data_IF_516503571339
#
_entry.id   IF_516503571339
#
_cell.length_a   1.000
_cell.length_b   1.000
_cell.length_c   1.000
_cell.angle_alpha   90.00
_cell.angle_beta   90.00
_cell.angle_gamma   90.00
#
_symmetry.space_group_name_H-M   'P 1'
#
loop_
_entity.id
_entity.type
_entity.pdbx_description
1 polymer ?
#
# COMPACT_ATOMS: atom_id res chain seq x y z
N UNK A 1 -21.95 0.56 19.77
CA UNK A 1 -22.50 1.67 18.61
C UNK A 1 -21.24 1.49 17.35
N UNK A 2 -21.29 0.59 17.51
CA UNK A 2 -21.46 -0.60 16.33
C UNK A 2 -21.84 0.26 14.62
N UNK A 3 -20.95 0.10 14.12
CA UNK A 3 -20.66 -0.52 12.32
C UNK A 3 -22.01 -0.48 11.74
N UNK A 4 -23.25 -0.06 12.05
CA UNK A 4 -24.19 0.10 11.21
C UNK A 4 -24.58 1.06 10.35
N UNK A 5 -23.74 2.29 10.48
CA UNK A 5 -24.50 3.50 9.91
C UNK A 5 -23.46 3.99 8.84
N UNK A 6 -22.46 3.20 7.96
CA UNK A 6 -21.64 3.40 6.72
C UNK A 6 -22.55 2.84 5.40
N UNK A 7 -23.39 2.74 5.51
CA UNK A 7 -24.88 2.19 4.20
C UNK A 7 -25.29 3.10 4.10
N UNK A 8 -24.61 4.94 3.53
CA UNK A 8 -25.77 5.70 2.65
C UNK A 8 -24.68 6.69 2.92
N UNK A 9 -24.32 6.92 1.19
CA UNK A 9 -23.88 8.25 0.53
C UNK A 9 -22.85 8.10 -0.49
N UNK A 10 -22.95 7.30 -1.29
CA UNK A 10 -22.14 7.31 -2.36
C UNK A 10 -22.92 6.62 -3.52
N UNK A 11 -23.34 8.00 -3.83
CA UNK A 11 -23.50 7.81 -5.35
C UNK A 11 -22.87 6.62 -6.46
N UNK A 12 -22.90 5.89 -7.36
CA UNK A 12 -22.26 4.53 -7.98
C UNK A 12 -21.27 6.21 -9.35
N UNK A 13 -20.34 6.22 -9.32
CA UNK A 13 -19.30 7.01 -10.11
C UNK A 13 -19.22 6.29 -11.48
N UNK A 14 -19.54 6.32 -12.34
CA UNK A 14 -19.35 6.59 -13.44
C UNK A 14 -19.08 5.17 -14.17
N UNK A 15 -18.46 5.17 -15.77
CA UNK A 15 -18.46 3.95 -16.55
C UNK A 15 -16.95 2.72 -16.11
N UNK A 16 -17.08 1.85 -16.37
CA UNK A 16 -15.66 0.96 -15.82
C UNK A 16 -14.48 1.61 -15.99
N UNK A 17 -14.20 1.89 -14.54
CA UNK A 17 -13.24 2.86 -14.27
C UNK A 17 -11.88 2.22 -14.46
N UNK A 18 -10.74 2.82 -14.96
CA UNK A 18 -9.09 2.35 -14.53
C UNK A 18 -8.72 2.35 -13.01
N UNK A 19 -8.20 1.14 -13.15
CA UNK A 19 -7.38 0.39 -11.91
C UNK A 19 -6.20 0.98 -11.40
N UNK A 20 -5.84 1.18 -9.95
CA UNK A 20 -3.96 1.07 -10.41
C UNK A 20 -3.62 -0.42 -10.63
N UNK A 21 -4.24 -0.96 -10.50
CA UNK A 21 -3.92 -2.46 -10.91
C UNK A 21 -3.59 -2.51 -11.97
N UNK A 22 -4.35 -2.30 -13.23
CA UNK A 22 -4.15 -1.93 -14.45
C UNK A 22 -3.30 -1.23 -14.79
N UNK A 23 -2.97 0.03 -13.85
CA UNK A 23 -1.66 1.00 -14.30
C UNK A 23 -0.01 0.34 -13.84
N UNK A 24 -0.20 -0.55 -13.02
CA UNK A 24 0.79 -1.48 -12.45
C UNK A 24 1.08 -2.75 -13.68
N UNK A 25 0.40 -3.55 -14.05
CA UNK A 25 0.36 -4.24 -15.21
C UNK A 25 0.53 -3.27 -16.76
N UNK A 26 0.11 -2.44 -16.78
CA UNK A 26 0.51 -1.85 -17.74
C UNK A 26 1.99 -1.41 -17.70
N UNK A 27 3.30 -1.56 -16.95
CA UNK A 27 3.86 -1.55 -17.09
C UNK A 27 5.09 -2.46 -16.93
N UNK A 28 4.25 -3.92 -17.19
CA UNK A 28 5.08 -4.75 -17.53
C UNK A 28 6.11 -5.19 -18.73
N UNK A 29 6.87 -5.46 -19.21
CA UNK A 29 7.69 -5.29 -20.22
C UNK A 29 8.36 -3.78 -20.41
N UNK A 30 8.40 -2.81 -19.72
CA UNK A 30 8.80 -1.60 -19.81
C UNK A 30 10.09 -1.65 -19.06
N UNK A 31 11.12 -1.37 -20.05
CA UNK A 31 12.38 -1.11 -19.73
C UNK A 31 13.16 -0.25 -19.23
N UNK A 32 12.71 1.05 -19.28
CA UNK A 32 12.94 2.07 -18.86
C UNK A 32 12.77 2.33 -17.66
N UNK A 33 13.78 3.64 -16.90
CA UNK A 33 13.78 3.52 -15.52
C UNK A 33 11.83 4.14 -14.92
N UNK A 34 11.91 3.50 -14.29
CA UNK A 34 10.78 3.69 -13.42
C UNK A 34 11.01 4.10 -12.14
N UNK A 35 11.95 3.58 -10.93
CA UNK A 35 12.13 4.03 -9.75
C UNK A 35 13.48 4.46 -9.47
N UNK A 36 14.32 5.58 -8.69
CA UNK A 36 15.28 5.41 -8.28
C UNK A 36 14.86 5.67 -6.97
N UNK A 37 16.22 5.09 -5.90
CA UNK A 37 16.29 5.25 -4.65
C UNK A 37 17.76 4.97 -4.14
N UNK A 38 18.50 6.14 -3.56
CA UNK A 38 19.96 6.17 -3.57
C UNK A 38 20.42 5.79 -4.76
N UNK A 39 21.41 4.75 -4.81
CA UNK A 39 22.02 4.23 -5.96
C UNK A 39 21.28 3.54 -6.58
N UNK A 40 20.34 3.02 -6.36
CA UNK A 40 19.34 1.87 -6.97
C UNK A 40 18.55 2.33 -8.05
N UNK A 41 18.68 1.79 -9.17
CA UNK A 41 17.33 2.26 -10.19
C UNK A 41 16.36 0.79 -10.80
N UNK A 42 15.63 0.63 -9.99
CA UNK A 42 14.77 -0.11 -10.83
C UNK A 42 13.74 0.26 -12.44
N UNK A 43 13.71 -0.38 -13.26
CA UNK A 43 13.20 -0.27 -14.43
C UNK A 43 11.34 -0.25 -13.90
N UNK A 44 10.57 0.30 -15.20
CA UNK A 44 9.14 0.12 -14.69
C UNK A 44 8.74 -1.41 -15.04
N UNK A 45 9.29 -2.31 -15.52
CA UNK A 45 9.09 -4.09 -15.38
C UNK A 45 9.91 -4.38 -14.06
N UNK A 46 10.84 -4.30 -13.81
CA UNK A 46 11.03 -4.76 -11.86
C UNK A 46 10.71 -4.14 -11.43
N UNK A 47 9.67 -2.94 -11.48
CA UNK A 47 8.52 -2.16 -10.14
C UNK A 47 7.48 -3.20 -10.57
N UNK A 48 7.27 -3.78 -11.67
CA UNK A 48 5.48 -4.56 -12.20
C UNK A 48 5.98 -5.54 -11.55
N UNK A 49 7.12 -6.41 -11.60
CA UNK A 49 7.32 -7.79 -11.43
C UNK A 49 7.71 -7.91 -9.56
N UNK A 50 7.94 -6.93 -8.84
CA UNK A 50 8.52 -6.61 -7.69
C UNK A 50 6.83 -6.78 -6.59
N UNK A 51 5.99 -5.82 -7.67
CA UNK A 51 5.02 -5.97 -7.39
C UNK A 51 4.05 -7.27 -7.37
N UNK A 52 3.76 -7.97 -8.35
CA UNK A 52 3.74 -9.29 -8.53
C UNK A 52 4.00 -10.39 -7.58
N UNK A 53 5.45 -10.50 -7.45
CA UNK A 53 5.68 -11.39 -6.35
C UNK A 53 5.59 -11.09 -4.95
N UNK A 54 5.48 -9.97 -4.46
CA UNK A 54 4.85 -9.47 -3.48
C UNK A 54 2.97 -9.64 -3.29
N UNK A 55 2.85 -9.51 -4.26
CA UNK A 55 1.40 -9.44 -4.42
C UNK A 55 0.89 -10.94 -4.42
N UNK A 56 1.54 -11.83 -4.65
CA UNK A 56 1.68 -13.74 -4.63
C UNK A 56 1.98 -14.02 -3.26
N UNK A 57 3.05 -13.62 -2.71
CA UNK A 57 2.95 -13.13 -1.38
C UNK A 57 1.84 -13.28 -0.47
N UNK A 58 1.73 -11.95 -0.88
CA UNK A 58 0.28 -11.58 0.35
C UNK A 58 -1.17 -12.58 0.20
N UNK A 59 -1.50 -12.88 -1.27
CA UNK A 59 -2.38 -14.02 -1.47
C UNK A 59 -2.19 -14.96 -0.28
N UNK A 60 -1.27 -15.12 -0.20
CA UNK A 60 -0.60 -16.86 0.43
C UNK A 60 -0.83 -16.39 2.06
N UNK A 61 -0.68 -15.36 2.31
CA UNK A 61 -0.42 -15.10 3.63
C UNK A 61 -1.41 -14.46 4.51
N UNK A 62 -2.46 -14.00 3.66
CA UNK A 62 -3.88 -13.81 3.94
C UNK A 62 -4.97 -14.66 4.65
N UNK A 63 -5.19 -14.76 5.67
CA UNK A 63 -6.23 -15.77 6.45
C UNK A 63 -7.92 -15.89 5.65
N UNK A 64 -8.06 -16.89 5.33
CA UNK A 64 -9.44 -16.43 4.78
C UNK A 64 -10.56 -16.32 5.38
N UNK A 65 -11.34 -15.44 4.64
CA UNK A 65 -12.18 -14.67 5.40
C UNK A 65 -11.69 -13.58 6.56
N UNK A 66 -10.21 -13.41 6.20
CA UNK A 66 -9.80 -11.84 6.95
C UNK A 66 -9.92 -10.77 5.65
N UNK A 67 -9.81 -9.19 6.57
CA UNK A 67 -10.35 -8.76 5.28
C UNK A 67 -9.08 -7.88 4.58
N UNK A 68 -8.87 -7.96 3.57
CA UNK A 68 -7.70 -7.86 2.95
C UNK A 68 -6.82 -6.79 2.94
N UNK A 69 -6.49 -6.68 4.24
CA UNK A 69 -5.24 -5.20 4.46
C UNK A 69 -3.99 -5.46 4.37
N UNK A 70 -3.00 -4.52 4.30
CA UNK A 70 -1.98 -4.69 4.53
C UNK A 70 -1.31 -3.67 5.48
N UNK A 71 -0.65 -3.63 6.60
CA UNK A 71 0.10 -2.32 7.50
C UNK A 71 1.22 -1.81 7.03
N UNK A 72 1.53 -0.98 6.50
CA UNK A 72 2.91 -0.26 6.08
C UNK A 72 3.96 0.31 7.32
N UNK A 73 4.51 -0.13 7.75
CA UNK A 73 5.37 0.79 8.50
C UNK A 73 6.79 1.07 7.38
N UNK A 74 6.89 2.17 7.28
CA UNK A 74 8.22 1.98 6.39
C UNK A 74 8.65 3.46 5.86
N UNK A 75 9.93 3.55 6.25
CA UNK A 75 10.46 5.35 5.23
C UNK A 75 10.11 4.69 3.61
N UNK A 76 10.51 6.30 3.10
CA UNK A 76 11.00 5.99 1.76
C UNK A 76 11.61 5.55 1.15
N UNK A 77 11.43 4.05 1.21
CA UNK A 77 12.18 2.73 0.19
C UNK A 77 11.37 2.56 -0.86
N UNK A 78 12.16 1.92 -1.70
CA UNK A 78 11.39 1.15 -2.90
C UNK A 78 10.48 0.29 -2.82
N UNK A 79 10.38 -0.77 -1.39
CA UNK A 79 9.01 -1.26 -0.61
C UNK A 79 7.70 -1.01 -0.50
N UNK A 80 8.25 0.63 -0.08
CA UNK A 80 6.86 1.81 -0.55
C UNK A 80 5.66 1.18 -1.03
N UNK A 81 6.44 1.48 -2.32
CA UNK A 81 5.84 1.83 -3.54
C UNK A 81 5.50 -0.03 -4.24
N UNK A 82 6.38 -0.58 -4.25
CA UNK A 82 5.99 -2.23 -4.21
C UNK A 82 4.76 -2.65 -3.82
N UNK A 83 4.80 -2.61 -2.06
CA UNK A 83 3.89 -2.75 -1.77
C UNK A 83 2.46 -2.08 -1.99
N UNK A 84 2.67 -1.13 -2.30
CA UNK A 84 1.19 -0.59 -2.59
C UNK A 84 0.85 -1.12 -3.90
N UNK A 85 1.71 -1.15 -4.81
CA UNK A 85 1.14 -1.87 -6.27
C UNK A 85 0.53 -3.27 -5.91
N UNK A 86 1.35 -3.98 -4.70
CA UNK A 86 1.34 -5.46 -4.67
C UNK A 86 -0.26 -5.32 -3.97
N UNK A 87 -0.95 -4.65 -3.18
CA UNK A 87 -2.04 -4.65 -2.83
C UNK A 87 -3.41 -3.86 -4.02
N UNK A 88 -2.62 -3.44 -4.98
CA UNK A 88 -3.43 -3.08 -5.65
C UNK A 88 -3.67 -4.36 -6.72
N UNK A 89 -2.73 -5.13 -6.99
CA UNK A 89 -2.71 -6.37 -7.99
C UNK A 89 -3.77 -7.17 -6.90
N UNK A 90 -3.61 -7.35 -5.15
CA UNK A 90 -4.53 -8.50 -4.54
C UNK A 90 -5.72 -8.09 -4.51
N UNK A 91 -6.32 -6.68 -4.76
CA UNK A 91 -7.36 -6.00 -4.28
C UNK A 91 -7.37 -5.78 -2.97
N UNK A 92 -6.35 -5.62 -2.30
CA UNK A 92 -6.28 -5.27 -1.15
C UNK A 92 -5.78 -3.92 -0.86
N UNK A 93 -6.41 -3.11 0.24
CA UNK A 93 -5.53 -2.15 1.09
C UNK A 93 -4.39 -2.14 1.78
N UNK A 94 -3.68 -1.05 1.56
CA UNK A 94 -2.60 -0.72 2.41
C UNK A 94 -3.12 0.35 3.63
N UNK A 95 -3.06 -0.21 4.46
CA UNK A 95 -2.69 0.82 6.42
C UNK A 95 -1.45 1.50 6.24
N UNK A 96 -1.94 2.69 5.29
CA UNK A 96 -0.16 3.71 6.12
C UNK A 96 -0.54 4.01 7.72
N UNK A 97 0.48 2.85 8.35
CA UNK A 97 1.08 3.27 10.10
C UNK A 97 1.83 4.27 10.42
N UNK A 98 1.68 4.86 11.11
CA UNK A 98 1.99 6.32 11.33
C UNK A 98 3.00 6.26 12.44
N UNK A 99 4.71 6.36 11.69
CA UNK A 99 5.68 6.10 12.65
C UNK A 99 6.22 7.15 13.89
N UNK A 100 5.35 8.11 13.93
CA UNK A 100 4.97 9.28 15.38
C UNK A 100 4.06 8.96 15.98
N UNK A 101 3.20 8.00 16.22
CA UNK A 101 2.61 7.00 17.00
C UNK A 101 3.82 6.22 17.60
N UNK A 102 3.55 5.90 19.13
CA UNK A 102 3.78 5.32 20.13
C UNK A 102 3.36 4.81 21.16
N UNK A 103 3.77 3.55 21.25
CA UNK A 103 2.90 2.52 22.70
C UNK A 103 1.78 2.49 22.16
N UNK A 104 0.56 2.87 23.04
CA UNK A 104 -0.72 1.93 23.58
C UNK A 104 -1.79 2.80 22.03
N UNK A 105 -1.10 3.90 21.57
CA UNK A 105 -2.29 4.19 20.93
C UNK A 105 -1.11 4.01 19.28
N UNK A 106 -0.09 3.41 19.04
CA UNK A 106 0.43 2.24 17.70
C UNK A 106 -0.28 1.40 17.74
N UNK A 107 -0.40 0.39 18.64
CA UNK A 107 -0.61 -0.67 18.44
C UNK A 107 -2.58 -0.26 18.30
N UNK A 108 -3.15 0.82 18.92
CA UNK A 108 -4.95 0.62 18.67
C UNK A 108 -4.70 1.20 17.20
N UNK A 109 -3.66 1.91 16.57
CA UNK A 109 -4.16 1.94 15.30
C UNK A 109 -3.64 0.78 14.14
N UNK A 110 -2.89 0.26 14.90
CA UNK A 110 -2.72 -1.18 13.61
C UNK A 110 -3.22 -2.17 13.69
N UNK A 111 -4.17 -2.22 14.91
CA UNK A 111 -4.77 -3.57 15.64
C UNK A 111 -6.50 -2.77 14.88
N UNK A 112 -6.62 -1.71 14.88
CA UNK A 112 -8.13 -0.95 14.56
C UNK A 112 -8.18 -0.94 12.69
N UNK A 113 -6.86 -1.40 12.07
CA UNK A 113 -7.48 -1.83 10.36
C UNK A 113 -7.60 -3.11 10.01
N UNK A 114 -7.10 -4.47 11.23
CA UNK A 114 -7.02 -5.32 10.72
C UNK A 114 -5.97 -6.19 9.78
N UNK A 115 -5.18 -5.68 10.05
CA UNK A 115 -4.24 -5.76 9.26
C UNK A 115 -3.09 -7.54 9.61
N UNK A 116 -3.43 -8.46 8.51
CA UNK A 116 -3.13 -9.68 9.43
C UNK A 116 -1.71 -9.82 8.70
N UNK A 117 -1.07 -8.59 8.06
CA UNK A 117 0.26 -8.86 7.90
C UNK A 117 0.61 -6.87 7.68
N UNK A 118 1.72 -7.08 8.80
CA UNK A 118 2.44 -5.53 9.19
C UNK A 118 3.81 -5.79 7.98
N UNK A 119 4.26 -4.62 7.19
CA UNK A 119 5.79 -4.48 6.57
C UNK A 119 6.58 -3.09 7.52
N UNK A 120 7.79 -3.58 7.82
CA UNK A 120 8.53 -2.77 7.93
C UNK A 120 10.15 -3.11 8.01
N UNK A 121 10.82 -1.95 8.77
CA UNK A 121 12.36 -2.81 8.71
C UNK A 121 12.82 -2.36 9.54
N UNK A 122 14.30 -3.36 10.01
CA UNK A 122 14.38 -3.00 11.65
C UNK A 122 14.88 -1.45 11.91
N UNK A 123 14.72 -0.47 11.54
CA UNK A 123 14.42 1.02 12.21
C UNK A 123 13.49 0.89 12.37
N UNK A 124 12.52 0.42 12.34
CA UNK A 124 10.85 0.85 13.13
C UNK A 124 11.00 -0.39 14.43
N UNK A 125 11.61 -1.48 14.34
CA UNK A 125 11.40 -2.67 15.36
C UNK A 125 11.08 -1.65 16.29
N UNK A 126 11.80 -0.41 17.23
CA UNK A 126 12.32 -0.44 18.73
C UNK A 126 10.50 0.31 18.41
N UNK A 127 9.60 0.79 18.02
CA UNK A 127 8.73 0.92 17.61
C UNK A 127 7.54 0.55 18.23
N UNK A 128 8.03 -1.07 17.43
CA UNK A 128 7.00 -2.22 17.72
C UNK A 128 7.09 -3.19 19.16
N UNK A 129 8.57 -3.04 19.50
CA UNK A 129 9.07 -4.04 20.58
C UNK A 129 8.15 -4.51 22.04
N UNK A 130 7.51 -3.72 21.94
CA UNK A 130 6.70 -3.73 23.12
C UNK A 130 5.24 -3.67 23.12
N UNK A 131 4.35 -3.92 21.82
CA UNK A 131 3.08 -3.70 21.51
C UNK A 131 2.77 -5.14 21.06
N UNK A 132 1.75 -5.54 22.04
CA UNK A 132 0.54 -7.01 21.76
C UNK A 132 -0.04 -6.71 20.26
N UNK A 133 0.28 -7.35 19.45
CA UNK A 133 -0.13 -6.93 18.02
C UNK A 133 -0.54 -8.55 17.66
N UNK A 134 -1.62 -9.38 18.56
CA UNK A 134 -2.36 -10.65 18.09
C UNK A 134 -2.80 -10.94 17.10
N UNK A 135 -2.17 -11.63 15.99
CA UNK A 135 -2.51 -12.09 14.96
C UNK A 135 -1.94 -11.22 13.80
N UNK A 136 -0.82 -10.42 14.46
CA UNK A 136 0.03 -9.61 13.02
C UNK A 136 1.10 -10.11 12.84
N UNK A 137 1.19 -10.70 11.44
CA UNK A 137 2.76 -11.13 10.84
C UNK A 137 3.70 -10.29 10.81
N UNK A 138 4.75 -9.60 11.21
CA UNK A 138 5.80 -9.10 10.87
C UNK A 138 6.64 -9.60 9.26
N UNK A 139 6.56 -8.76 8.21
CA UNK A 139 7.87 -8.67 7.61
C UNK A 139 9.10 -7.84 7.66
N UNK A 140 9.75 -8.05 7.52
CA UNK A 140 11.05 -6.89 7.97
C UNK A 140 11.92 -7.21 6.54
N UNK A 141 11.52 -5.86 5.46
CA UNK A 141 12.06 -5.97 4.37
C UNK A 141 13.31 -5.59 4.26
N UNK A 142 14.47 -5.37 4.78
CA UNK A 142 15.34 -5.26 5.39
C UNK A 142 16.54 -7.07 5.61
N UNK A 143 15.74 -7.96 6.04
CA UNK A 143 16.34 -9.12 6.26
C UNK A 143 16.11 -10.22 5.20
N UNK A 144 17.58 -11.00 5.62
CA UNK A 144 17.87 -12.24 4.89
C UNK A 144 16.26 -13.00 4.23
N UNK A 145 16.04 -13.15 5.55
CA UNK A 145 14.85 -14.39 5.64
C UNK A 145 13.55 -13.84 4.42
N UNK A 146 13.05 -11.88 4.62
CA UNK A 146 12.31 -11.26 3.89
C UNK A 146 12.21 -12.38 2.49
N UNK A 147 13.87 -11.68 1.69
CA UNK A 147 14.95 -11.94 0.49
C UNK A 147 14.21 -13.47 0.30
N UNK A 148 14.13 -14.62 1.18
CA UNK A 148 14.28 -15.57 1.12
C UNK A 148 12.20 -16.21 0.85
N UNK A 149 11.87 -15.46 1.61
CA UNK A 149 10.23 -15.68 1.40
C UNK A 149 9.32 -15.20 0.07
N UNK A 150 10.20 -14.26 -0.88
CA UNK A 150 9.94 -13.91 -2.31
C UNK A 150 10.38 -14.47 -3.37
N UNK A 151 11.46 -15.43 -3.31
CA UNK A 151 12.04 -16.76 -3.99
C UNK A 151 10.73 -17.24 -4.66
N UNK A 152 10.24 -17.48 -4.09
CA UNK A 152 9.30 -18.88 -4.90
C UNK A 152 8.21 -17.96 -6.19
N UNK A 153 8.23 -16.42 -5.46
CA UNK A 153 7.08 -15.87 -6.52
C UNK A 153 8.26 -15.05 -7.43
N UNK A 154 9.23 -15.41 -7.84
CA UNK A 154 10.16 -14.49 -8.85
C UNK A 154 9.77 -14.40 -10.16
N UNK A 155 8.93 -15.47 -10.28
CA UNK A 155 8.06 -15.82 -11.87
C UNK A 155 7.21 -14.90 -11.87
N UNK A 156 6.44 -14.44 -10.80
CA UNK A 156 5.35 -13.88 -10.97
C UNK A 156 4.54 -12.94 -11.94
N UNK A 157 3.80 -12.70 -12.65
CA UNK A 157 3.00 -11.65 -13.19
C UNK A 157 2.05 -11.13 -13.22
N UNK A 158 2.82 -9.58 -13.07
CA UNK A 158 0.72 -8.61 -12.27
C UNK A 158 -0.65 -9.26 -13.19
N UNK A 159 -0.95 -9.17 -12.52
CA UNK A 159 -2.73 -10.07 -12.68
C UNK A 159 -3.60 -8.85 -12.18
N UNK A 160 -4.11 -7.74 -12.89
CA UNK A 160 -4.82 -6.79 -12.95
C UNK A 160 -6.09 -7.47 -12.64
N UNK A 161 -6.97 -8.47 -13.18
CA UNK A 161 -8.33 -9.01 -13.12
C UNK A 161 -8.61 -9.57 -11.63
N UNK A 162 -8.22 -9.47 -10.66
CA UNK A 162 -8.38 -9.52 -9.26
C UNK A 162 -8.88 -8.10 -8.91
N UNK A 163 -8.62 -7.11 -9.47
CA UNK A 163 -9.14 -5.44 -8.51
C UNK A 163 -10.00 -5.20 -9.44
N UNK A 164 -11.72 -4.19 -8.50
CA UNK A 164 -12.42 -3.07 -9.06
C UNK A 164 -12.38 -2.05 -9.10
N UNK A 165 -12.26 -0.92 -9.94
CA UNK A 165 -11.98 0.21 -9.42
C UNK A 165 -13.22 0.70 -7.92
N UNK A 166 -13.77 0.22 -7.23
CA UNK A 166 -14.49 0.11 -5.80
C UNK A 166 -13.57 -0.18 -4.91
N UNK A 167 -12.73 -1.38 -5.25
CA UNK A 167 -11.92 -1.69 -4.01
C UNK A 167 -11.23 -0.68 -3.74
N UNK A 168 -11.04 -0.67 -2.43
CA UNK A 168 -10.27 0.31 -0.83
C UNK A 168 -8.51 0.34 -1.71
N UNK A 169 -8.02 0.77 -1.70
CA UNK A 169 -6.30 0.49 -1.73
C UNK A 169 -5.91 1.20 -0.77
N UNK A 170 -6.06 2.58 -0.35
CA UNK A 170 -5.68 3.21 1.05
C UNK A 170 -6.72 3.42 1.94
N UNK A 171 -6.05 3.60 3.46
CA UNK A 171 -6.47 3.58 4.00
C UNK A 171 -5.41 4.60 4.98
N UNK A 172 -5.80 5.62 5.10
CA UNK A 172 -5.14 7.02 5.72
C UNK A 172 -5.46 7.33 6.75
N UNK A 173 -5.03 7.59 7.70
CA UNK A 173 -5.46 8.29 9.54
C UNK A 173 -5.50 9.50 9.34
N UNK A 174 -6.42 10.35 9.16
CA UNK A 174 -6.12 12.00 9.43
C UNK A 174 -6.24 12.07 10.70
N UNK A 175 -6.16 13.21 11.41
CA UNK A 175 -5.57 14.21 13.00
C UNK A 175 -6.93 14.36 13.05
N UNK A 176 -8.05 13.50 13.24
CA UNK A 176 -9.43 13.87 13.80
C UNK A 176 -9.42 14.87 15.00
N UNK A 177 -10.19 15.93 14.79
CA UNK A 177 -9.31 17.04 15.90
C UNK A 177 -10.21 16.90 17.12
N UNK A 178 -11.37 16.13 17.14
CA UNK A 178 -12.26 15.84 18.43
C UNK A 178 -12.18 14.38 18.77
N UNK A 179 -11.44 13.33 18.29
CA UNK A 179 -11.52 12.10 18.69
C UNK A 179 -10.47 10.89 18.20
N UNK A 180 -10.61 9.38 18.18
CA UNK A 180 -10.02 8.68 17.77
C UNK A 180 -9.39 8.85 16.03
N UNK A 181 -8.43 8.53 15.55
CA UNK A 181 -8.56 8.47 14.49
C UNK A 181 -9.19 7.75 13.46
N UNK A 182 -10.02 8.71 11.86
CA UNK A 182 -10.74 7.74 11.08
C UNK A 182 -9.72 7.51 10.22
N UNK A 183 -9.92 6.19 9.82
CA UNK A 183 -9.53 5.92 8.79
C UNK A 183 -10.20 6.63 7.12
N UNK A 184 -9.32 7.66 6.61
CA UNK A 184 -10.41 8.12 5.44
C UNK A 184 -9.87 6.93 3.98
N UNK A 185 -10.71 6.39 3.06
CA UNK A 185 -10.62 5.32 2.61
C UNK A 185 -10.52 6.03 1.20
N UNK A 186 -9.55 5.63 0.49
CA UNK A 186 -9.36 5.80 -1.11
C UNK A 186 -9.47 4.54 -2.09
N UNK A 187 -10.35 4.54 -2.59
CA UNK A 187 -10.26 3.32 -3.51
C UNK A 187 -9.49 3.35 -4.95
N UNK A 188 -8.83 2.29 -5.72
CA UNK A 188 -8.66 1.89 -6.87
C UNK A 188 -8.95 2.96 -8.12
N UNK A 189 -10.09 2.95 -8.34
CA UNK A 189 -10.62 4.41 -9.47
C UNK A 189 -10.31 5.44 -8.87
N UNK A 190 -10.71 6.10 -7.48
CA UNK A 190 -10.46 7.27 -7.25
C UNK A 190 -8.97 7.48 -7.41
N UNK A 191 -8.39 6.76 -6.86
CA UNK A 191 -6.58 6.82 -6.86
C UNK A 191 -5.98 7.41 -7.97
N UNK A 192 -6.70 6.28 -9.29
CA UNK A 192 -6.19 6.14 -10.78
C UNK A 192 -6.60 7.43 -11.42
N UNK A 193 -7.76 7.89 -11.01
CA UNK A 193 -8.77 9.32 -11.82
C UNK A 193 -7.97 10.44 -11.02
N UNK A 194 -7.65 10.39 -9.58
CA UNK A 194 -6.64 11.79 -9.33
C UNK A 194 -5.54 11.46 -9.94
N UNK A 195 -5.06 10.12 -10.04
CA UNK A 195 -3.03 10.64 -10.58
C UNK A 195 -3.37 11.15 -12.18
N UNK A 196 -4.09 10.48 -13.23
CA UNK A 196 -4.63 10.77 -14.05
C UNK A 196 -4.80 12.56 -14.41
N UNK A 197 -5.55 12.90 -13.48
CA UNK A 197 -6.36 14.42 -13.26
C UNK A 197 -4.79 15.24 -13.13
N UNK A 198 -3.84 14.88 -12.31
CA UNK A 198 -2.91 15.63 -11.50
C UNK A 198 -1.45 15.36 -12.56
N UNK A 199 -1.41 14.08 -13.71
CA UNK A 199 -0.69 14.29 -14.52
C UNK A 199 -0.82 15.26 -15.90
N UNK A 200 -2.33 14.96 -16.03
CA UNK A 200 -2.87 16.14 -17.47
C UNK A 200 -2.63 17.63 -16.73
N UNK A 201 -2.61 18.41 -15.06
CA UNK A 201 -3.17 19.90 -15.04
C UNK A 201 -1.08 19.84 -15.01
N UNK A 202 -0.66 19.00 -15.01
CA UNK A 202 0.90 19.47 -14.87
C UNK A 202 1.93 18.96 -15.99
N UNK A 203 0.70 18.55 -16.95
CA UNK A 203 1.56 17.93 -18.50
C UNK A 203 2.56 17.04 -18.26
N UNK A 204 2.20 16.44 -17.11
CA UNK A 204 3.33 15.28 -17.25
C UNK A 204 3.91 14.13 -18.34
N UNK A 205 5.04 14.28 -18.29
CA UNK A 205 5.22 13.74 -19.84
C UNK A 205 6.15 12.21 -19.37
N UNK A 206 6.08 10.96 -20.28
CA UNK A 206 6.80 9.76 -20.19
C UNK A 206 8.11 9.83 -19.58
N UNK A 207 9.29 11.09 -20.18
CA UNK A 207 10.91 11.24 -19.67
C UNK A 207 10.83 12.32 -18.67
N UNK A 208 9.62 13.07 -17.88
CA UNK A 208 9.41 13.38 -16.43
C UNK A 208 10.13 12.78 -15.17
N UNK A 209 11.13 13.36 -14.41
CA UNK A 209 11.03 12.31 -13.24
C UNK A 209 10.29 13.19 -12.23
N UNK A 210 9.71 12.77 -11.46
CA UNK A 210 9.18 12.83 -9.93
C UNK A 210 9.66 12.87 -8.55
N UNK A 211 9.96 13.44 -7.96
CA UNK A 211 10.57 13.27 -6.50
C UNK A 211 9.82 13.14 -5.57
N UNK A 212 8.99 11.57 -5.37
CA UNK A 212 7.81 11.20 -4.09
C UNK A 212 8.87 11.50 -2.99
N UNK A 213 8.26 12.75 -2.08
CA UNK A 213 9.02 12.93 -0.63
C UNK A 213 7.53 12.44 0.20
N UNK A 214 6.97 11.70 -0.13
CA UNK A 214 5.28 11.26 0.47
C UNK A 214 5.98 10.17 1.92
N UNK A 215 6.57 10.30 2.92
CA UNK A 215 6.00 10.13 4.19
C UNK A 215 4.57 9.60 4.43
N UNK A 216 4.18 8.64 4.10
CA UNK A 216 2.55 8.18 4.32
C UNK A 216 2.49 8.47 5.59
N UNK A 217 2.40 9.78 6.64
CA UNK A 217 1.51 10.06 7.45
C UNK A 217 2.19 11.38 7.88
N UNK A 218 1.15 12.42 6.94
CA UNK A 218 1.48 13.70 7.45
C UNK A 218 1.15 14.25 9.55
N UNK A 219 2.76 14.89 9.67
CA UNK A 219 2.55 15.28 11.14
C UNK A 219 3.22 16.67 10.71
N UNK A 220 2.22 17.98 10.55
CA UNK A 220 2.53 19.58 10.44
C UNK A 220 3.57 19.72 11.50
N UNK A 221 4.27 20.43 11.17
CA UNK A 221 5.35 20.79 12.54
C UNK A 221 4.43 22.18 13.17
#
# INVERSE_FOLDING_TARGET
MEFKELKESMEPAGPAGLTVAELVAARWGDHRPGLWCEDRTLTHHEVAAGAAARAALLTDLLPPGAEPHVGVLLDNTPEYPLWLSAAALVGAAVAGINPTRRGPELARDILHTECPVLVTARTHLPLLADLELPGVRLLLTDSEEYEALLVPYADATPDPSRATPADRLLLYFTSGSTGAPKAAICTQGRLAAAGRTLAGTFAVRPDDMHLSACRCSTATR
#
